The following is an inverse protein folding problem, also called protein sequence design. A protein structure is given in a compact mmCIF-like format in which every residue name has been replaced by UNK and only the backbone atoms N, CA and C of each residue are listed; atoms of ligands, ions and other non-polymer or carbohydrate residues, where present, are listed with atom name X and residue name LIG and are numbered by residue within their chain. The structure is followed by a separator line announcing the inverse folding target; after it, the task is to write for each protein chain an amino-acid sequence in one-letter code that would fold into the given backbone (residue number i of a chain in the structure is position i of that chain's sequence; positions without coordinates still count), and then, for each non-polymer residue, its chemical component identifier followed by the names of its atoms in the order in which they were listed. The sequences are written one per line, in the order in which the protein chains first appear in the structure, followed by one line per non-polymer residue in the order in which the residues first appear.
data_IF_322541854927
#
_entry.id   IF_322541854927
#
_cell.length_a   1.000
_cell.length_b   1.000
_cell.length_c   1.000
_cell.angle_alpha   90.00
_cell.angle_beta   90.00
_cell.angle_gamma   90.00
#
_symmetry.space_group_name_H-M   'P 1'
#
loop_
_entity.id
_entity.type
_entity.pdbx_description
1 polymer ?
#
# COMPACT_ATOMS: atom_id res chain seq x y z
N UNK A 1 1.67 62.00 2.01
CA UNK A 1 2.39 61.18 1.83
C UNK A 1 2.39 59.71 3.17
N UNK A 2 1.09 58.65 2.71
CA UNK A 2 0.70 58.28 3.72
C UNK A 2 2.13 56.45 3.91
N UNK A 3 2.73 56.38 4.95
CA UNK A 3 3.39 54.77 5.10
C UNK A 3 2.30 53.57 4.68
N UNK A 4 3.03 52.46 4.42
CA UNK A 4 1.94 51.17 4.11
C UNK A 4 2.07 50.43 5.39
N UNK A 5 0.72 50.58 5.59
CA UNK A 5 0.44 48.84 7.06
C UNK A 5 1.21 47.78 7.02
N UNK A 6 1.79 47.31 7.66
CA UNK A 6 2.91 46.29 7.16
C UNK A 6 1.99 45.14 8.21
N UNK A 7 1.63 43.84 7.89
CA UNK A 7 0.86 42.82 8.36
C UNK A 7 1.10 42.17 9.76
N UNK A 8 0.40 42.39 10.71
CA UNK A 8 0.56 41.78 12.09
C UNK A 8 0.49 39.94 11.83
N UNK A 9 1.58 39.65 12.34
CA UNK A 9 2.00 38.66 11.94
C UNK A 9 1.64 38.13 13.74
N UNK A 10 0.53 37.14 13.60
CA UNK A 10 0.21 36.06 14.66
C UNK A 10 0.89 35.53 15.37
N UNK A 11 1.45 36.27 16.63
CA UNK A 11 2.05 35.74 17.97
C UNK A 11 1.32 34.86 18.58
N UNK A 12 0.65 33.90 18.01
CA UNK A 12 0.16 32.66 18.63
C UNK A 12 0.51 31.20 18.33
N UNK A 13 2.17 31.76 19.02
CA UNK A 13 2.81 29.96 18.83
C UNK A 13 3.73 30.24 20.02
N UNK A 14 3.66 31.03 20.98
CA UNK A 14 4.51 31.34 22.38
C UNK A 14 3.50 31.07 23.70
N UNK A 15 2.88 30.82 23.65
CA UNK A 15 1.73 30.36 24.92
C UNK A 15 2.21 28.78 25.03
N UNK A 16 2.52 27.93 24.22
CA UNK A 16 2.49 26.55 24.82
C UNK A 16 4.22 26.53 25.11
N UNK A 17 4.80 27.12 25.01
CA UNK A 17 6.63 27.67 25.09
C UNK A 17 6.97 28.28 26.58
N UNK A 18 5.95 28.92 26.76
CA UNK A 18 6.10 29.78 28.21
C UNK A 18 5.70 28.84 29.08
N UNK A 19 4.34 28.18 29.00
CA UNK A 19 3.64 26.95 29.59
C UNK A 19 4.73 25.59 29.81
N UNK A 20 5.58 25.49 28.96
CA UNK A 20 6.68 23.92 28.92
C UNK A 20 7.69 24.79 29.72
N UNK A 21 8.17 26.03 29.36
CA UNK A 21 9.31 26.34 30.27
C UNK A 21 9.11 26.48 31.84
N UNK A 22 7.77 27.00 32.25
CA UNK A 22 7.58 27.29 33.73
C UNK A 22 7.60 26.04 34.56
N UNK A 23 7.03 25.14 33.65
CA UNK A 23 7.16 23.38 34.60
C UNK A 23 8.35 22.70 34.48
N UNK A 24 9.35 23.08 33.88
CA UNK A 24 10.60 22.78 33.82
C UNK A 24 11.28 23.30 34.53
N UNK A 25 11.02 24.75 34.72
CA UNK A 25 11.64 25.79 35.93
C UNK A 25 11.20 25.32 37.49
N UNK A 26 10.37 24.92 37.74
CA UNK A 26 9.27 24.61 39.18
C UNK A 26 9.98 22.95 39.40
N UNK A 27 10.05 22.05 38.84
CA UNK A 27 10.68 20.86 38.94
C UNK A 27 12.03 20.79 39.17
N UNK A 28 13.17 21.66 39.05
CA UNK A 28 14.47 21.42 39.60
C UNK A 28 15.39 21.12 38.67
N UNK A 29 14.96 21.19 37.24
CA UNK A 29 16.01 19.92 36.32
C UNK A 29 16.79 21.03 35.65
N UNK A 30 16.56 22.45 36.06
CA UNK A 30 17.87 23.32 35.26
C UNK A 30 18.88 23.60 36.47
N UNK A 31 20.22 22.90 36.46
CA UNK A 31 21.38 22.79 37.08
C UNK A 31 22.03 24.46 36.94
N UNK A 32 22.60 24.88 38.08
CA UNK A 32 22.98 25.86 38.00
C UNK A 32 23.96 26.13 36.69
N UNK A 33 24.49 26.82 35.67
CA UNK A 33 25.30 27.15 35.00
C UNK A 33 26.68 27.01 36.03
N UNK A 34 27.63 26.28 35.85
CA UNK A 34 28.68 25.92 36.70
C UNK A 34 29.82 27.20 35.81
N UNK A 35 30.38 28.12 36.89
CA UNK A 35 31.64 29.00 36.16
C UNK A 35 32.55 28.41 35.59
N UNK A 36 32.96 28.87 34.50
CA UNK A 36 33.55 27.95 33.35
C UNK A 36 34.90 27.52 34.14
N UNK A 37 35.50 26.37 34.45
CA UNK A 37 37.12 26.55 35.11
C UNK A 37 37.76 26.21 33.97
N UNK A 38 39.26 26.37 34.02
CA UNK A 38 40.37 26.02 32.76
C UNK A 38 40.37 24.97 32.61
N UNK A 39 39.89 24.64 30.86
CA UNK A 39 40.18 23.24 30.15
C UNK A 39 41.61 23.12 29.36
N UNK A 40 42.60 21.67 30.58
CA UNK A 40 43.35 21.54 29.84
C UNK A 40 43.41 20.24 28.85
N UNK A 41 44.23 20.76 27.82
CA UNK A 41 43.57 20.22 26.40
C UNK A 41 44.16 18.47 25.96
N UNK A 42 45.29 18.08 26.79
CA UNK A 42 45.22 16.88 26.31
C UNK A 42 45.67 15.81 27.55
N UNK A 43 44.61 14.86 27.78
CA UNK A 43 44.89 13.92 29.35
C UNK A 43 43.34 13.02 29.16
N UNK A 44 43.19 11.60 28.71
CA UNK A 44 42.67 10.59 28.15
C UNK A 44 42.23 10.39 29.72
N UNK A 45 40.69 10.51 29.85
CA UNK A 45 40.24 10.46 31.00
C UNK A 45 38.15 10.01 30.58
N UNK A 46 38.11 9.20 29.87
CA UNK A 46 36.40 9.03 29.95
C UNK A 46 35.77 8.61 30.71
N UNK A 47 35.79 9.53 31.35
CA UNK A 47 34.54 9.60 32.74
C UNK A 47 33.46 9.41 32.64
N UNK A 48 32.68 7.83 32.63
CA UNK A 48 31.28 7.71 32.07
C UNK A 48 30.47 8.05 33.09
N UNK A 49 29.38 8.67 33.16
CA UNK A 49 28.07 9.19 34.13
C UNK A 49 27.56 7.65 34.96
N UNK A 50 28.12 8.02 36.09
CA UNK A 50 27.93 6.97 37.29
C UNK A 50 26.54 6.55 37.74
N UNK A 51 25.52 7.62 37.46
CA UNK A 51 24.28 7.64 37.79
C UNK A 51 23.10 7.26 36.35
N UNK A 52 22.89 6.33 36.51
CA UNK A 52 21.41 5.74 35.85
C UNK A 52 20.26 6.99 35.86
N UNK A 53 19.74 6.85 34.97
CA UNK A 53 18.42 7.94 34.89
C UNK A 53 17.44 7.60 35.91
N UNK A 54 17.46 8.42 36.69
CA UNK A 54 16.35 8.40 37.78
C UNK A 54 14.42 7.21 37.02
N UNK A 55 14.32 6.27 37.11
CA UNK A 55 13.70 5.48 36.57
C UNK A 55 11.86 6.20 37.02
N UNK A 56 12.05 6.71 38.15
CA UNK A 56 11.20 7.60 38.76
C UNK A 56 10.48 8.59 37.79
N UNK A 57 11.74 9.37 37.57
CA UNK A 57 11.24 10.66 37.05
C UNK A 57 10.77 10.61 35.61
N UNK A 58 11.92 9.62 35.01
CA UNK A 58 11.82 9.07 33.63
C UNK A 58 10.02 8.50 33.28
N UNK A 59 9.86 7.98 34.31
CA UNK A 59 8.16 7.27 34.25
C UNK A 59 7.39 7.99 34.11
N UNK A 60 7.82 9.48 35.29
CA UNK A 60 6.83 10.45 35.05
C UNK A 60 6.59 11.46 33.68
N UNK A 61 8.15 11.48 32.86
CA UNK A 61 8.32 12.23 31.82
C UNK A 61 7.21 11.87 30.95
N UNK A 62 7.63 10.18 30.62
CA UNK A 62 7.17 9.50 29.80
C UNK A 62 5.16 9.16 29.89
N UNK A 63 4.57 9.37 31.19
CA UNK A 63 3.57 9.47 31.02
C UNK A 63 2.53 10.61 30.70
N UNK A 64 3.84 11.51 31.04
CA UNK A 64 3.33 13.20 30.54
C UNK A 64 3.08 13.33 28.82
N UNK A 65 3.94 12.28 28.27
CA UNK A 65 4.40 12.56 26.94
C UNK A 65 3.03 11.84 26.11
N UNK A 66 3.44 10.23 26.56
CA UNK A 66 1.90 10.07 25.64
C UNK A 66 0.15 9.98 26.23
N UNK A 67 0.29 10.78 27.61
CA UNK A 67 -1.27 11.51 27.96
C UNK A 67 -0.93 12.85 26.95
N UNK A 68 0.05 13.38 26.43
CA UNK A 68 -0.25 14.92 25.28
C UNK A 68 -0.12 14.09 24.18
N UNK A 69 0.11 12.83 23.67
CA UNK A 69 0.08 12.13 22.72
C UNK A 69 -1.71 11.73 22.43
N UNK A 70 -1.92 11.41 23.76
CA UNK A 70 -3.54 10.96 23.67
C UNK A 70 -4.42 12.60 23.43
N UNK A 71 -3.94 13.15 24.22
CA UNK A 71 -4.66 14.52 24.32
C UNK A 71 -4.83 15.12 22.58
N UNK A 72 -3.67 15.05 22.11
CA UNK A 72 -3.73 15.61 20.68
C UNK A 72 -4.45 14.68 19.68
N UNK A 73 -4.24 13.60 19.69
CA UNK A 73 -5.39 12.20 19.09
C UNK A 73 -6.37 12.43 19.25
N UNK A 74 -7.44 12.31 20.50
CA UNK A 74 -8.41 12.83 21.22
C UNK A 74 -8.79 14.43 20.40
N UNK A 75 -8.40 15.63 20.26
CA UNK A 75 -8.26 16.49 19.76
C UNK A 75 -8.37 16.84 18.21
N UNK A 76 -7.70 15.72 17.57
CA UNK A 76 -7.86 15.66 16.08
C UNK A 76 -9.30 15.04 15.94
N UNK A 77 -9.59 14.10 16.54
CA UNK A 77 -10.78 12.91 16.53
C UNK A 77 -11.76 14.01 16.92
N UNK A 78 -11.57 14.58 17.91
CA UNK A 78 -12.89 15.75 18.06
C UNK A 78 -13.57 16.40 16.80
N UNK A 79 -11.85 17.54 16.26
CA UNK A 79 -12.09 18.33 15.81
C UNK A 79 -13.15 17.48 14.21
N UNK A 80 -12.32 16.79 13.58
CA UNK A 80 -12.42 15.93 12.44
C UNK A 80 -14.33 15.41 12.83
N UNK A 81 -14.64 15.04 13.87
CA UNK A 81 -16.16 14.45 14.17
C UNK A 81 -16.84 15.73 14.04
N UNK A 82 -16.36 16.74 14.82
CA UNK A 82 -17.54 18.43 14.62
C UNK A 82 -17.26 18.63 13.11
N UNK A 83 -16.05 19.09 12.55
CA UNK A 83 -16.26 19.72 10.92
C UNK A 83 -17.16 18.81 10.24
N UNK A 84 -16.77 17.33 9.78
CA UNK A 84 -17.14 16.53 8.88
C UNK A 84 -18.63 16.32 9.18
N UNK A 85 -18.93 16.22 10.50
CA UNK A 85 -20.37 15.72 11.26
C UNK A 85 -21.35 17.08 10.34
N UNK A 86 -20.59 18.51 10.92
CA UNK A 86 -21.49 19.71 10.47
C UNK A 86 -21.54 19.62 8.62
N UNK A 87 -20.61 19.36 8.04
CA UNK A 87 -20.16 19.82 6.82
C UNK A 87 -21.42 18.71 6.56
N UNK A 88 -21.56 17.16 6.72
CA UNK A 88 -22.21 16.09 5.93
C UNK A 88 -23.59 16.74 6.26
N UNK A 89 -24.04 17.32 7.87
CA UNK A 89 -25.38 17.67 8.12
C UNK A 89 -25.71 19.22 7.10
N UNK A 90 -25.09 20.03 6.69
CA UNK A 90 -25.43 20.91 6.00
C UNK A 90 -25.30 20.56 4.01
N UNK A 91 -24.78 19.44 3.47
CA UNK A 91 -24.84 18.70 2.30
C UNK A 91 -26.44 18.29 1.98
N UNK A 92 -27.13 18.51 1.04
CA UNK A 92 -28.12 18.07 0.66
C UNK A 92 -28.25 16.48 0.65
N UNK A 93 -29.16 15.76 0.40
CA UNK A 93 -29.37 14.37 0.29
C UNK A 93 -28.74 14.34 -0.87
N UNK A 94 -28.12 13.06 -1.58
CA UNK A 94 -27.48 12.67 -3.05
C UNK A 94 -28.81 12.51 -3.85
N UNK A 95 -29.22 12.97 -5.02
CA UNK A 95 -30.32 12.50 -5.63
C UNK A 95 -29.99 11.17 -6.17
N UNK A 96 -31.00 10.56 -6.53
CA UNK A 96 -31.00 9.41 -7.17
C UNK A 96 -30.39 9.26 -8.50
N UNK A 97 -30.28 10.24 -9.32
CA UNK A 97 -29.06 10.76 -10.46
C UNK A 97 -27.51 10.65 -10.28
N UNK A 98 -27.58 10.78 -8.95
CA UNK A 98 -26.06 10.87 -8.57
C UNK A 98 -25.77 9.47 -7.58
N UNK A 99 -26.42 9.02 -7.55
CA UNK A 99 -26.27 7.38 -6.91
C UNK A 99 -26.00 6.54 -7.86
N UNK A 100 -27.26 6.88 -9.40
CA UNK A 100 -27.02 5.41 -9.85
C UNK A 100 -25.39 5.08 -10.68
N UNK A 101 -25.78 3.62 -10.64
CA UNK A 101 -24.86 2.83 -11.51
C UNK A 101 -24.75 3.27 -13.24
N UNK A 102 -24.00 4.27 -12.88
CA UNK A 102 -23.63 4.29 -15.01
C UNK A 102 -23.27 3.46 -15.42
N UNK A 103 -23.31 2.57 -16.06
CA UNK A 103 -22.72 1.70 -17.01
C UNK A 103 -22.21 2.83 -18.21
N UNK A 104 -21.23 3.30 -18.87
CA UNK A 104 -20.37 3.98 -19.67
C UNK A 104 -21.39 3.37 -20.98
N UNK A 105 -21.35 3.54 -22.13
CA UNK A 105 -21.47 3.02 -23.14
C UNK A 105 -20.79 2.58 -23.75
N UNK A 106 -21.06 1.46 -24.68
CA UNK A 106 -19.74 0.34 -25.00
C UNK A 106 -18.66 1.41 -25.68
N UNK A 107 -17.52 0.97 -25.94
CA UNK A 107 -16.65 -0.24 -25.64
C UNK A 107 -16.40 -0.63 -23.96
N UNK A 108 -16.68 -1.17 -23.62
CA UNK A 108 -16.70 -0.98 -21.73
C UNK A 108 -15.14 -2.38 -21.76
N UNK A 109 -14.44 -2.15 -20.28
CA UNK A 109 -13.81 -3.11 -20.44
C UNK A 109 -14.28 -4.55 -20.43
N UNK A 110 -13.51 -5.52 -20.94
CA UNK A 110 -13.22 -6.86 -20.81
C UNK A 110 -13.72 -7.42 -19.21
N UNK A 111 -14.89 -8.03 -19.15
CA UNK A 111 -15.02 -8.40 -17.85
C UNK A 111 -14.26 -9.50 -17.20
N UNK A 112 -14.08 -10.18 -17.67
CA UNK A 112 -12.67 -11.29 -17.73
C UNK A 112 -11.88 -11.32 -18.76
N UNK A 113 -11.00 -11.00 -18.31
CA UNK A 113 -9.38 -10.97 -19.14
C UNK A 113 -8.53 -12.41 -18.94
N UNK A 114 -8.74 -12.66 -17.77
CA UNK A 114 -8.30 -14.38 -17.59
C UNK A 114 -9.35 -15.42 -18.08
N UNK A 115 -9.91 -15.27 -17.92
CA UNK A 115 -11.43 -16.68 -18.40
C UNK A 115 -11.56 -16.43 -20.18
N UNK A 116 -11.29 -15.28 -20.81
CA UNK A 116 -11.21 -15.15 -22.04
C UNK A 116 -9.50 -15.91 -22.64
N UNK A 117 -9.19 -15.30 -21.96
CA UNK A 117 -7.46 -16.14 -22.32
C UNK A 117 -7.59 -17.58 -21.99
N UNK A 118 -7.85 -18.51 -21.13
CA UNK A 118 -8.29 -19.87 -20.59
C UNK A 118 -9.06 -20.34 -21.95
N UNK A 119 -9.83 -19.69 -22.27
CA UNK A 119 -10.74 -20.25 -23.19
C UNK A 119 -10.17 -20.52 -24.73
N UNK A 120 -9.72 -19.48 -24.60
CA UNK A 120 -8.63 -19.20 -26.35
C UNK A 120 -7.40 -20.13 -26.09
N UNK A 121 -6.46 -20.30 -25.37
CA UNK A 121 -5.56 -21.23 -25.00
C UNK A 121 -6.30 -23.07 -24.92
N UNK A 122 -7.27 -23.31 -24.84
CA UNK A 122 -7.95 -24.24 -24.87
C UNK A 122 -9.04 -24.81 -26.02
N UNK A 123 -9.05 -23.98 -26.61
CA UNK A 123 -9.49 -24.06 -28.41
C UNK A 123 -8.56 -23.98 -29.22
N UNK A 124 -6.90 -23.42 -28.96
CA UNK A 124 -5.97 -23.72 -29.59
C UNK A 124 -5.10 -25.25 -29.54
N UNK A 125 -5.47 -25.28 -27.90
CA UNK A 125 -4.61 -26.29 -27.54
C UNK A 125 -5.70 -27.92 -28.34
N UNK A 126 -6.86 -27.57 -28.26
CA UNK A 126 -7.73 -28.77 -29.13
C UNK A 126 -7.53 -28.76 -30.58
N UNK A 127 -7.22 -27.71 -31.29
CA UNK A 127 -6.87 -27.49 -32.80
C UNK A 127 -5.54 -28.01 -33.43
N UNK A 128 -4.34 -28.18 -32.21
CA UNK A 128 -3.08 -28.39 -32.23
C UNK A 128 -2.94 -30.04 -32.56
N UNK A 129 -3.55 -31.02 -31.15
CA UNK A 129 -3.61 -31.81 -30.60
C UNK A 129 -4.20 -32.87 -31.22
N UNK A 130 -5.17 -32.79 -32.10
CA UNK A 130 -5.78 -33.53 -32.86
C UNK A 130 -5.85 -33.70 -34.33
N UNK A 131 -5.83 -34.76 -34.89
CA UNK A 131 -6.67 -34.91 -36.41
C UNK A 131 -7.76 -34.14 -36.46
N UNK A 132 -7.80 -33.87 -37.60
CA UNK A 132 -9.41 -33.13 -38.64
C UNK A 132 -9.32 -32.94 -40.21
N UNK A 133 -10.10 -33.25 -40.46
CA UNK A 133 -10.18 -32.69 -42.25
C UNK A 133 -10.96 -31.30 -42.16
N UNK A 134 -9.71 -30.63 -43.20
CA UNK A 134 -10.03 -28.96 -42.84
C UNK A 134 -11.26 -28.79 -44.17
N UNK A 135 -11.68 -29.55 -45.07
CA UNK A 135 -12.39 -29.66 -46.16
C UNK A 135 -13.37 -30.94 -45.69
N UNK A 136 -15.12 -30.65 -46.86
CA UNK A 136 -16.05 -31.23 -46.59
C UNK A 136 -15.35 -32.52 -47.66
N UNK A 137 -14.68 -32.12 -48.38
CA UNK A 137 -14.53 -33.22 -49.23
C UNK A 137 -13.25 -34.66 -48.74
N UNK A 138 -12.68 -33.53 -47.80
CA UNK A 138 -11.83 -34.33 -47.15
C UNK A 138 -10.33 -34.63 -47.84
N UNK A 139 -10.30 -33.86 -48.75
CA UNK A 139 -8.89 -33.61 -49.64
C UNK A 139 -7.97 -32.98 -48.92
N UNK A 140 -8.49 -32.43 -47.53
CA UNK A 140 -6.94 -31.65 -46.96
C UNK A 140 -7.20 -32.18 -45.24
N UNK A 141 -6.55 -32.64 -44.63
CA UNK A 141 -6.26 -32.96 -43.22
C UNK A 141 -4.78 -32.06 -42.21
N UNK A 142 -5.73 -32.33 -41.00
CA UNK A 142 -4.46 -31.13 -40.45
C UNK A 142 -4.37 -32.87 -39.41
N UNK A 143 -2.57 -32.77 -39.09
CA UNK A 143 -2.17 -33.84 -38.02
C UNK A 143 -1.73 -32.96 -36.66
N UNK A 144 -1.88 -33.96 -35.84
CA UNK A 144 -1.20 -32.69 -34.50
C UNK A 144 -0.03 -32.36 -34.63
N UNK A 145 0.89 -31.37 -34.30
CA UNK A 145 1.83 -30.68 -34.16
C UNK A 145 2.72 -31.42 -34.09
N UNK A 146 3.32 -31.99 -33.17
CA UNK A 146 3.98 -33.48 -32.36
C UNK A 146 4.54 -33.84 -33.57
N UNK A 147 3.37 -34.15 -34.12
CA UNK A 147 3.59 -35.44 -35.44
C UNK A 147 4.04 -34.37 -36.36
N UNK A 148 3.60 -33.33 -36.58
CA UNK A 148 4.46 -32.99 -37.94
C UNK A 148 5.62 -32.55 -37.48
N UNK A 149 5.99 -31.98 -36.87
CA UNK A 149 7.24 -32.15 -35.86
C UNK A 149 8.35 -33.18 -36.45
N UNK A 150 7.65 -34.20 -35.80
CA UNK A 150 8.51 -35.68 -35.77
C UNK A 150 8.95 -35.91 -37.81
N UNK A 151 8.08 -35.47 -38.74
CA UNK A 151 7.95 -35.63 -39.42
C UNK A 151 8.48 -34.88 -40.20
N UNK A 152 9.32 -33.70 -40.23
CA UNK A 152 10.23 -32.63 -40.45
C UNK A 152 11.43 -33.00 -40.15
N UNK A 153 11.35 -33.87 -39.09
CA UNK A 153 12.28 -34.24 -38.48
C UNK A 153 13.10 -35.64 -38.74
N UNK A 154 12.53 -36.01 -40.12
CA UNK A 154 12.67 -37.52 -41.08
C UNK A 154 12.17 -38.68 -39.67
N UNK A 155 11.28 -38.61 -39.31
CA UNK A 155 10.84 -39.69 -38.29
C UNK A 155 9.70 -40.49 -39.25
N UNK A 156 9.37 -41.89 -39.43
CA UNK A 156 8.32 -42.34 -40.38
C UNK A 156 7.44 -42.30 -40.10
N UNK A 157 6.15 -42.37 -40.90
CA UNK A 157 4.71 -42.07 -40.83
C UNK A 157 3.89 -43.02 -39.89
N UNK A 158 4.05 -43.96 -39.36
CA UNK A 158 3.94 -45.11 -38.62
C UNK A 158 2.26 -44.65 -37.47
N UNK A 159 1.31 -44.84 -38.02
CA UNK A 159 0.24 -44.79 -37.08
C UNK A 159 0.64 -44.88 -35.24
N UNK A 160 1.09 -43.69 -34.59
CA UNK A 160 1.38 -44.14 -33.62
C UNK A 160 -0.72 -44.50 -32.74
N UNK A 161 -0.59 -45.22 -31.76
CA UNK A 161 -1.69 -45.45 -31.39
C UNK A 161 -2.56 -44.13 -30.43
N UNK A 162 -3.61 -43.98 -30.54
CA UNK A 162 -4.23 -42.73 -29.86
C UNK A 162 -3.95 -42.58 -28.18
N UNK A 163 -2.96 -41.78 -28.37
CA UNK A 163 -2.61 -41.52 -27.07
C UNK A 163 -3.68 -41.54 -26.10
N UNK A 164 -4.17 -42.15 -24.85
CA UNK A 164 -5.07 -42.26 -23.99
C UNK A 164 -5.62 -40.37 -23.79
N UNK A 165 -6.47 -40.20 -24.11
CA UNK A 165 -6.51 -38.27 -22.93
C UNK A 165 -5.90 -38.25 -22.08
N UNK A 166 -4.63 -37.62 -22.27
CA UNK A 166 -3.96 -37.61 -20.70
C UNK A 166 -5.20 -36.99 -19.49
N UNK A 167 -5.23 -37.45 -19.04
CA UNK A 167 -6.45 -37.15 -17.55
C UNK A 167 -5.65 -35.54 -17.70
N UNK A 168 -6.69 -34.40 -18.15
CA UNK A 168 -6.81 -32.89 -17.46
C UNK A 168 -6.91 -33.17 -16.31
N UNK A 169 -6.46 -34.16 -15.35
CA UNK A 169 -6.50 -33.72 -13.63
C UNK A 169 -5.72 -33.43 -12.89
N UNK A 170 -4.77 -32.01 -14.07
CA UNK A 170 -4.52 -31.00 -13.30
C UNK A 170 -5.22 -29.90 -13.20
N UNK A 171 -5.43 -30.12 -12.10
CA UNK A 171 -7.02 -29.05 -11.48
C UNK A 171 -6.29 -27.67 -11.52
N UNK A 172 -7.33 -26.66 -11.90
CA UNK A 172 -6.87 -25.25 -12.18
C UNK A 172 -6.32 -24.62 -10.67
N UNK A 173 -4.87 -25.34 -10.21
CA UNK A 173 -4.87 -24.38 -9.11
C UNK A 173 -5.08 -22.65 -9.20
N UNK A 174 -6.27 -21.97 -8.26
CA UNK A 174 -6.57 -21.05 -8.61
C UNK A 174 -5.28 -20.35 -8.15
N UNK A 175 -5.11 -19.43 -9.36
CA UNK A 175 -3.60 -18.68 -9.23
C UNK A 175 -4.36 -17.42 -8.48
N UNK A 176 -4.00 -17.53 -6.79
CA UNK A 176 -4.23 -16.40 -5.48
C UNK A 176 -3.08 -16.13 -6.45
N UNK A 177 -3.15 -14.55 -6.72
CA UNK A 177 -2.32 -13.50 -6.84
C UNK A 177 -2.52 -12.80 -5.52
N UNK A 178 -1.49 -12.70 -4.69
CA UNK A 178 -2.16 -11.86 -3.61
C UNK A 178 -1.30 -10.26 -4.35
N UNK A 179 -2.00 -9.68 -4.20
CA UNK A 179 -2.12 -8.21 -4.77
C UNK A 179 -1.30 -7.79 -3.69
N UNK A 180 -0.42 -6.82 -3.75
CA UNK A 180 0.63 -5.77 -2.94
C UNK A 180 -0.33 -4.96 -2.40
#
# INVERSE_FOLDING_TARGET
MSPPEAPRRSSLALVPAILAGLILRRTGAVPPSAAAAPQDPHGDDWDYERSDAEAGKTAWVMLGLAGAVIVTIGAVLALNHLVLGRQRAALPPLTAQQTAAIRPPPPNLQADPYGDIDAKEADEAGRLAGYAYLDADRTRARIPVDRAMALTAGRPFDPEPAAPARDSAVSPQPRTGTAP
#
